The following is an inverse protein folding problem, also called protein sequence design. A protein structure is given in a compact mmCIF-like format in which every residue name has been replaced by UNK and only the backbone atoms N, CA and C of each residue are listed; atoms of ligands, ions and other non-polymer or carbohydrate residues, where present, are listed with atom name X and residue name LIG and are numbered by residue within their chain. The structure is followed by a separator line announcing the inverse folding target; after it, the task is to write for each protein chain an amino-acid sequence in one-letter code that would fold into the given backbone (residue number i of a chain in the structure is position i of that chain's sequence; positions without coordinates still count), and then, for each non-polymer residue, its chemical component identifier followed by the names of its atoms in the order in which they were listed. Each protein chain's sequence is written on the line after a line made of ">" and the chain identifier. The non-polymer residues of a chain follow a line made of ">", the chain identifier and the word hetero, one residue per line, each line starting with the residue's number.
data_IF_284718507136
#
_entry.id   IF_284718507136
#
_cell.length_a   1.000
_cell.length_b   1.000
_cell.length_c   1.000
_cell.angle_alpha   90.00
_cell.angle_beta   90.00
_cell.angle_gamma   90.00
#
_symmetry.space_group_name_H-M   'P 1'
#
loop_
_entity.id
_entity.type
_entity.pdbx_description
1 polymer ?
#
# COMPACT_ATOMS: atom_id res chain seq x y z
N UNK A 1 -31.38 -10.99 -11.78
CA UNK A 1 -29.90 -10.91 -10.71
C UNK A 1 -29.07 -9.93 -11.64
N UNK A 2 -28.78 -8.72 -11.33
CA UNK A 2 -28.34 -7.94 -12.56
C UNK A 2 -26.22 -8.32 -12.31
N UNK A 3 -25.81 -8.31 -13.73
CA UNK A 3 -24.34 -8.16 -13.90
C UNK A 3 -23.44 -7.84 -14.74
N UNK A 4 -22.56 -7.37 -14.08
CA UNK A 4 -21.64 -6.81 -15.44
C UNK A 4 -21.71 -7.92 -16.88
N UNK A 5 -21.37 -7.29 -17.96
CA UNK A 5 -20.93 -7.20 -19.50
C UNK A 5 -19.88 -8.51 -19.31
N UNK A 6 -19.78 -9.26 -20.19
CA UNK A 6 -18.30 -10.10 -19.89
C UNK A 6 -17.48 -10.25 -21.24
N UNK A 7 -16.43 -10.37 -21.44
CA UNK A 7 -15.94 -9.97 -22.34
C UNK A 7 -15.41 -11.65 -22.98
N UNK A 8 -14.64 -12.29 -24.16
CA UNK A 8 -14.74 -13.42 -24.80
C UNK A 8 -14.32 -13.95 -23.05
N UNK A 9 -12.63 -13.57 -22.79
CA UNK A 9 -11.76 -13.92 -22.06
C UNK A 9 -12.37 -13.85 -20.50
N UNK A 10 -13.73 -14.09 -20.52
CA UNK A 10 -14.37 -14.13 -19.76
C UNK A 10 -14.21 -13.40 -18.13
N UNK A 11 -13.43 -12.06 -18.73
CA UNK A 11 -13.45 -10.83 -17.52
C UNK A 11 -15.06 -9.94 -18.14
N UNK A 12 -15.41 -9.80 -16.36
CA UNK A 12 -16.32 -8.54 -16.48
C UNK A 12 -15.83 -7.03 -17.02
N UNK A 13 -16.57 -6.34 -17.35
CA UNK A 13 -15.78 -5.07 -17.47
C UNK A 13 -17.19 -3.79 -17.27
N UNK A 14 -16.60 -2.70 -16.52
CA UNK A 14 -17.84 -1.56 -16.38
C UNK A 14 -18.12 -1.03 -17.85
N UNK A 15 -19.47 -1.09 -17.92
CA UNK A 15 -20.11 -0.19 -19.27
C UNK A 15 -19.48 0.85 -19.01
N UNK A 16 -19.66 1.86 -20.04
CA UNK A 16 -19.55 3.22 -20.52
C UNK A 16 -20.84 3.77 -20.58
N UNK A 17 -21.00 4.86 -19.06
CA UNK A 17 -22.01 5.45 -18.89
C UNK A 17 -21.84 6.40 -17.52
N UNK A 18 -23.21 6.58 -17.05
CA UNK A 18 -22.90 7.58 -16.11
C UNK A 18 -23.15 6.42 -14.51
N UNK A 19 -23.48 5.38 -14.70
CA UNK A 19 -23.50 4.51 -13.39
C UNK A 19 -22.76 3.49 -13.82
N UNK A 20 -21.39 3.93 -13.42
CA UNK A 20 -20.57 2.65 -13.48
C UNK A 20 -20.67 1.54 -12.64
N UNK A 21 -21.68 0.98 -11.26
CA UNK A 21 -21.68 0.04 -10.50
C UNK A 21 -23.40 -0.25 -10.76
N UNK A 22 -22.97 -1.84 -11.38
CA UNK A 22 -24.49 -2.22 -10.89
C UNK A 22 -24.56 -2.76 -9.13
N UNK A 23 -26.08 -2.81 -9.54
CA UNK A 23 -26.63 -2.78 -8.01
C UNK A 23 -27.14 -4.31 -8.41
N UNK A 24 -27.40 -4.61 -7.15
CA UNK A 24 -27.74 -6.05 -6.49
C UNK A 24 -29.08 -6.15 -6.56
N UNK A 25 -29.54 -6.81 -6.05
CA UNK A 25 -31.85 -7.10 -5.33
C UNK A 25 -31.68 -6.03 -4.43
N UNK A 26 -30.66 -6.46 -3.15
CA UNK A 26 -30.87 -5.69 -1.98
C UNK A 26 -30.24 -3.91 -1.81
N UNK A 27 -30.04 -3.59 -3.18
CA UNK A 27 -29.41 -2.24 -3.26
C UNK A 27 -28.50 -1.74 -3.26
N UNK A 28 -27.20 -3.21 -2.52
CA UNK A 28 -25.70 -2.80 -3.39
C UNK A 28 -25.14 -2.10 -4.29
N UNK A 29 -24.22 -1.89 -4.30
CA UNK A 29 -23.20 -1.70 -5.89
C UNK A 29 -21.98 -2.68 -5.65
N UNK A 30 -21.45 -3.55 -6.97
CA UNK A 30 -20.95 -4.41 -7.58
C UNK A 30 -19.62 -4.16 -7.88
N UNK A 31 -19.07 -4.47 -7.49
CA UNK A 31 -17.31 -4.11 -8.72
C UNK A 31 -17.40 -5.48 -9.76
N UNK A 32 -17.12 -5.12 -10.58
CA UNK A 32 -16.59 -5.99 -11.34
C UNK A 32 -15.60 -7.35 -10.98
N UNK A 33 -15.63 -8.55 -11.62
CA UNK A 33 -14.68 -9.45 -11.29
C UNK A 33 -13.76 -10.14 -12.89
N UNK A 34 -12.10 -10.00 -12.46
CA UNK A 34 -12.20 -10.70 -13.51
C UNK A 34 -12.14 -12.41 -13.80
N UNK A 35 -11.75 -13.13 -14.66
CA UNK A 35 -12.02 -14.33 -14.80
C UNK A 35 -11.57 -15.54 -13.57
N UNK A 36 -10.96 -14.84 -13.07
CA UNK A 36 -10.64 -15.92 -11.16
C UNK A 36 -11.43 -15.53 -10.11
N UNK A 37 -12.30 -14.43 -10.15
CA UNK A 37 -12.82 -13.79 -9.21
C UNK A 37 -12.53 -12.55 -8.75
N UNK A 38 -11.61 -12.01 -9.00
CA UNK A 38 -10.70 -11.01 -8.26
C UNK A 38 -11.60 -9.52 -8.72
N UNK A 39 -12.25 -8.79 -7.49
CA UNK A 39 -12.95 -8.04 -8.12
C UNK A 39 -11.72 -6.72 -8.38
N UNK A 40 -11.95 -5.71 -9.57
CA UNK A 40 -11.25 -4.55 -9.35
C UNK A 40 -11.70 -2.88 -9.78
N UNK A 41 -10.94 -1.54 -9.12
CA UNK A 41 -11.69 -1.03 -9.35
C UNK A 41 -11.88 -0.26 -10.63
N UNK A 42 -12.92 0.69 -11.26
CA UNK A 42 -13.37 1.21 -11.86
C UNK A 42 -11.93 2.01 -12.29
N UNK A 43 -11.45 2.16 -13.98
CA UNK A 43 -10.17 2.88 -14.60
C UNK A 43 -10.67 4.66 -14.22
N UNK A 44 -11.59 4.92 -13.71
CA UNK A 44 -12.01 6.32 -13.90
C UNK A 44 -11.45 7.03 -12.36
N UNK A 45 -11.33 8.22 -12.84
CA UNK A 45 -10.99 9.37 -11.36
C UNK A 45 -11.99 9.54 -10.63
N UNK A 46 -13.21 9.48 -10.91
CA UNK A 46 -14.20 9.58 -10.04
C UNK A 46 -15.08 8.50 -9.52
N UNK A 47 -15.84 7.93 -8.54
CA UNK A 47 -16.70 7.01 -8.13
C UNK A 47 -15.88 5.58 -8.24
N UNK A 48 -14.58 5.84 -7.54
CA UNK A 48 -14.02 4.47 -7.31
C UNK A 48 -14.47 3.57 -5.91
N UNK A 49 -15.18 3.64 -5.47
CA UNK A 49 -15.96 2.92 -4.00
C UNK A 49 -17.08 2.55 -4.40
N UNK A 50 -17.51 1.70 -4.27
CA UNK A 50 -18.41 0.86 -4.81
C UNK A 50 -19.46 1.06 -2.66
N UNK A 51 -20.68 1.25 -2.74
CA UNK A 51 -20.98 1.32 -1.84
C UNK A 51 -22.12 0.54 -1.09
N UNK A 52 -22.69 0.09 -0.09
CA UNK A 52 -23.72 -0.87 0.36
C UNK A 52 -24.94 0.10 0.02
N UNK A 53 -26.07 -0.72 0.19
CA UNK A 53 -27.51 -0.38 0.51
C UNK A 53 -27.89 0.97 1.27
N UNK A 54 -26.65 0.98 2.24
CA UNK A 54 -27.05 2.01 3.50
C UNK A 54 -26.13 3.48 2.59
N UNK A 55 -25.43 3.19 1.64
CA UNK A 55 -24.62 4.42 1.04
C UNK A 55 -22.67 4.25 1.69
N UNK A 56 -22.39 2.87 2.32
CA UNK A 56 -20.91 2.85 3.20
C UNK A 56 -20.26 2.69 2.08
N UNK A 57 -19.01 2.95 1.66
CA UNK A 57 -18.11 2.63 0.70
C UNK A 57 -17.46 1.65 1.43
N UNK A 58 -16.99 0.60 0.41
CA UNK A 58 -16.18 -0.38 0.99
C UNK A 58 -15.32 -0.71 -0.46
N UNK A 59 -13.89 -1.41 0.20
CA UNK A 59 -12.94 -2.40 -0.75
C UNK A 59 -12.95 -3.11 -1.75
N UNK A 60 -12.71 -3.27 -2.72
CA UNK A 60 -12.87 -4.20 -3.66
C UNK A 60 -11.97 -5.61 -3.06
N UNK A 61 -11.96 -7.39 -3.05
CA UNK A 61 -11.79 -8.24 -2.84
C UNK A 61 -11.46 -9.20 -3.80
N UNK A 62 -10.39 -9.63 -3.41
CA UNK A 62 -9.54 -10.41 -3.70
C UNK A 62 -10.67 -11.54 -4.14
N UNK A 63 -10.27 -12.86 -4.93
CA UNK A 63 -11.16 -14.49 -5.06
C UNK A 63 -10.80 -15.27 -3.63
N UNK A 64 -9.68 -14.52 -2.77
CA UNK A 64 -9.34 -15.55 -1.34
C UNK A 64 -10.13 -14.45 -0.43
N UNK A 65 -11.04 -13.04 -0.63
CA UNK A 65 -11.26 -12.49 0.43
C UNK A 65 -11.16 -11.48 1.14
N UNK A 66 -9.45 -11.01 0.48
CA UNK A 66 -8.70 -10.05 1.03
C UNK A 66 -9.44 -8.80 0.70
N UNK A 67 -9.20 -7.83 0.86
CA UNK A 67 -9.34 -6.26 0.33
C UNK A 67 -8.45 -5.78 -0.18
N UNK A 68 -8.73 -5.08 -1.16
CA UNK A 68 -7.33 -4.16 -2.03
C UNK A 68 -7.56 -2.86 -1.94
N UNK A 69 -6.40 -1.68 -1.45
CA UNK A 69 -6.58 -0.61 -1.92
C UNK A 69 -6.54 -0.27 -3.50
N UNK A 70 -7.72 1.16 -3.83
CA UNK A 70 -7.26 1.21 -5.61
C UNK A 70 -5.83 2.11 -5.39
N UNK A 71 -5.63 2.13 -6.70
CA UNK A 71 -4.11 3.16 -6.51
C UNK A 71 -4.53 3.78 -7.83
N UNK A 72 -4.50 5.03 -7.26
CA UNK A 72 -4.50 6.29 -8.24
C UNK A 72 -2.93 7.25 -8.29
N UNK A 73 -2.56 7.29 -9.22
CA UNK A 73 -1.41 8.15 -9.56
C UNK A 73 -0.47 8.12 -8.62
N UNK A 74 0.01 6.23 -8.28
CA UNK A 74 0.87 5.84 -7.24
C UNK A 74 0.53 6.12 -5.60
N UNK A 75 -0.75 6.29 -5.17
CA UNK A 75 -1.34 6.49 -4.19
C UNK A 75 -2.31 5.68 -4.12
N UNK A 76 -2.29 5.08 -3.04
CA UNK A 76 -3.96 4.31 -2.18
C UNK A 76 -4.64 5.43 -1.78
N UNK A 77 -5.94 5.19 -2.65
CA UNK A 77 -7.02 5.84 -1.15
C UNK A 77 -7.59 5.34 -0.45
N UNK A 78 -7.81 5.96 0.43
CA UNK A 78 -8.33 5.47 1.80
C UNK A 78 -9.87 5.68 2.05
N UNK A 79 -10.55 4.96 2.06
CA UNK A 79 -12.57 5.15 2.86
C UNK A 79 -11.91 5.93 4.18
N UNK A 80 -12.83 7.17 3.96
CA UNK A 80 -13.12 7.54 5.45
C UNK A 80 -14.44 7.64 5.50
N UNK A 81 -14.74 7.43 6.86
CA UNK A 81 -16.32 7.39 7.07
C UNK A 81 -16.69 8.98 6.78
N UNK A 82 -17.76 10.07 6.11
CA UNK A 82 -17.99 11.11 6.75
C UNK A 82 -18.09 11.32 7.89
N UNK A 83 -19.26 11.13 8.48
CA UNK A 83 -19.81 11.04 9.99
C UNK A 83 -18.78 11.17 10.86
N UNK A 84 -18.25 10.22 11.11
CA UNK A 84 -16.80 9.55 12.43
C UNK A 84 -15.40 9.95 11.94
N UNK A 85 -15.56 10.40 10.37
CA UNK A 85 -14.07 10.85 10.54
C UNK A 85 -13.05 9.51 10.28
N UNK A 86 -13.72 8.11 10.80
CA UNK A 86 -12.54 7.06 10.78
C UNK A 86 -12.32 6.78 9.41
N UNK A 87 -11.42 6.23 9.23
CA UNK A 87 -10.20 5.99 8.26
C UNK A 87 -10.59 4.26 8.12
N UNK A 88 -11.29 3.78 7.04
CA UNK A 88 -11.78 2.16 6.71
C UNK A 88 -10.43 1.76 6.82
N UNK A 89 -9.85 0.85 7.18
CA UNK A 89 -8.26 -0.17 6.51
C UNK A 89 -8.97 -1.31 5.62
N UNK A 90 -7.82 -1.45 4.81
CA UNK A 90 -8.14 -2.75 3.87
C UNK A 90 -7.68 -3.96 4.93
N UNK A 91 -8.61 -5.16 4.98
CA UNK A 91 -8.42 -6.46 5.71
C UNK A 91 -7.89 -7.58 4.62
N UNK A 92 -7.27 -8.41 5.63
CA UNK A 92 -7.04 -10.15 4.80
C UNK A 92 -8.88 -10.98 5.32
N UNK A 93 -9.00 -11.51 4.63
CA UNK A 93 -9.61 -12.78 4.79
C UNK A 93 -10.36 -12.79 6.07
N UNK A 94 -9.18 -13.02 6.69
CA UNK A 94 -9.04 -13.40 8.78
C UNK A 94 -9.21 -12.67 9.33
N UNK A 95 -9.14 -10.67 8.84
CA UNK A 95 -9.96 -9.64 9.21
C UNK A 95 -8.42 -9.23 9.51
N UNK A 96 -7.12 -9.40 9.53
CA UNK A 96 -6.04 -8.35 9.86
C UNK A 96 -6.00 -7.29 9.12
N UNK A 97 -5.48 -6.66 9.68
CA UNK A 97 -5.35 -4.86 8.14
C UNK A 97 -3.97 -5.18 8.44
N UNK A 98 -4.06 -4.86 6.89
CA UNK A 98 -2.72 -4.68 5.79
C UNK A 98 -2.63 -3.16 5.31
N UNK A 99 -1.70 -2.96 5.03
CA UNK A 99 -0.16 -1.90 3.85
C UNK A 99 -1.28 -2.39 2.22
N UNK A 100 -1.55 -0.74 2.09
CA UNK A 100 -1.08 -1.63 0.65
C UNK A 100 0.00 -2.29 -0.46
N UNK A 101 0.26 -2.68 -1.36
CA UNK A 101 1.26 -3.15 -1.89
C UNK A 101 1.65 -2.47 -3.38
N UNK A 102 2.86 -1.87 -3.81
CA UNK A 102 3.47 -2.34 -4.96
C UNK A 102 3.47 -2.50 -6.12
N UNK A 103 3.46 -2.79 -7.59
CA UNK A 103 3.52 -3.62 -8.08
C UNK A 103 5.02 -5.40 -7.98
N UNK A 104 5.96 -4.69 -7.66
CA UNK A 104 6.89 -5.75 -6.57
C UNK A 104 6.55 -6.37 -6.04
N UNK A 105 5.47 -5.92 -4.91
CA UNK A 105 4.99 -6.65 -3.75
C UNK A 105 5.43 -6.29 -2.29
N UNK A 106 6.21 -4.73 -2.33
CA UNK A 106 6.35 -4.21 -1.33
C UNK A 106 5.53 -4.05 -0.97
N UNK A 107 5.12 -3.48 0.45
CA UNK A 107 4.10 -3.15 1.35
C UNK A 107 4.70 -1.46 1.40
N UNK A 108 4.04 -0.52 1.45
CA UNK A 108 3.99 0.99 1.27
C UNK A 108 3.35 1.24 2.71
N UNK A 109 3.65 2.62 3.52
CA UNK A 109 2.60 3.46 4.28
C UNK A 109 1.55 4.00 3.77
N UNK A 110 0.60 4.11 4.16
CA UNK A 110 -1.04 5.06 3.67
C UNK A 110 -0.35 6.00 4.30
N UNK A 111 -0.41 7.18 3.68
CA UNK A 111 -0.31 8.65 3.86
C UNK A 111 -1.60 9.37 4.52
N UNK A 112 -1.96 9.97 5.56
CA UNK A 112 -2.38 10.42 6.12
C UNK A 112 -2.10 11.89 6.73
N UNK A 113 -2.68 13.25 5.78
CA UNK A 113 -2.14 14.36 5.97
C UNK A 113 -0.51 14.49 6.05
N UNK A 114 0.25 13.80 5.24
CA UNK A 114 1.48 13.89 4.82
C UNK A 114 2.46 13.25 5.64
N UNK A 115 1.79 12.74 6.93
CA UNK A 115 2.12 11.13 7.80
C UNK A 115 2.05 9.84 7.23
N UNK A 116 3.33 8.82 7.80
CA UNK A 116 3.07 7.87 7.70
C UNK A 116 1.74 6.91 8.71
N UNK A 117 0.93 6.30 8.27
CA UNK A 117 -0.02 6.11 8.88
C UNK A 117 0.29 4.12 9.74
N UNK A 118 0.63 4.22 11.14
CA UNK A 118 1.07 3.00 11.34
C UNK A 118 0.10 2.17 11.55
N UNK A 119 -0.29 0.25 11.04
CA UNK A 119 -1.08 -0.04 11.11
C UNK A 119 -1.27 -0.68 12.77
N UNK A 120 -1.66 -1.83 13.22
CA UNK A 120 -1.86 -1.97 14.75
C UNK A 120 -1.75 -4.01 14.44
N UNK A 121 -1.02 -4.47 15.17
CA UNK A 121 -1.34 -6.32 14.78
C UNK A 121 -2.39 -6.35 15.98
N UNK A 122 -2.59 -7.78 15.98
CA UNK A 122 -3.42 -8.26 17.01
C UNK A 122 -3.38 -7.71 18.49
N UNK A 123 -2.28 -7.71 18.70
CA UNK A 123 -1.41 -7.80 19.87
C UNK A 123 -1.20 -6.13 20.39
N UNK A 124 -2.12 -5.15 19.17
CA UNK A 124 -2.00 -4.01 19.58
C UNK A 124 -0.23 -3.09 19.27
N UNK A 125 0.71 -3.81 18.80
CA UNK A 125 1.64 -3.40 18.16
C UNK A 125 2.25 -2.94 16.84
N UNK A 126 2.90 -2.08 16.93
CA UNK A 126 2.70 -1.34 15.55
C UNK A 126 3.20 -2.64 14.10
N UNK A 127 2.75 -2.79 13.14
CA UNK A 127 2.86 -4.03 12.28
C UNK A 127 3.71 -2.71 10.87
N UNK A 128 4.87 -3.11 11.22
CA UNK A 128 5.85 -2.08 10.09
C UNK A 128 5.77 -2.58 8.87
N UNK A 129 5.38 -2.11 7.60
CA UNK A 129 5.62 -2.24 6.38
C UNK A 129 6.83 -3.04 5.89
N UNK A 130 6.71 -4.26 4.65
CA UNK A 130 7.50 -4.94 4.37
C UNK A 130 8.27 -5.42 2.78
N UNK A 131 9.01 -5.11 2.95
CA UNK A 131 9.55 -5.45 1.23
C UNK A 131 8.42 -6.83 0.76
N UNK A 132 8.75 -6.95 -0.60
CA UNK A 132 7.99 -8.85 -0.61
C UNK A 132 8.91 -9.57 -0.16
N UNK A 133 10.35 -9.44 0.14
CA UNK A 133 11.06 -10.34 0.99
C UNK A 133 10.82 -10.33 2.74
N UNK A 134 10.01 -9.93 2.54
CA UNK A 134 9.25 -9.76 4.60
C UNK A 134 10.68 -8.72 5.25
N UNK A 135 11.48 -7.93 4.54
CA UNK A 135 12.18 -6.88 5.47
C UNK A 135 11.85 -5.96 5.39
N UNK A 136 11.46 -5.73 7.04
CA UNK A 136 10.95 -4.63 7.74
C UNK A 136 11.60 -3.11 6.78
N UNK A 137 10.37 -2.10 6.98
CA UNK A 137 10.38 -0.42 6.67
C UNK A 137 10.36 0.27 8.00
N UNK A 138 11.51 1.11 8.16
CA UNK A 138 10.90 2.14 9.81
C UNK A 138 10.70 3.02 9.06
N UNK A 139 9.04 3.84 9.57
CA UNK A 139 9.12 5.66 9.02
C UNK A 139 10.00 6.35 9.70
N UNK A 140 10.48 7.28 9.10
CA UNK A 140 11.64 8.14 9.57
C UNK A 140 11.24 8.42 10.72
N UNK A 141 9.86 9.16 11.22
CA UNK A 141 9.15 10.03 12.46
C UNK A 141 9.14 9.08 13.32
N UNK A 142 9.15 7.74 13.07
CA UNK A 142 9.77 6.49 13.99
C UNK A 142 11.44 5.93 14.21
N UNK A 143 12.05 6.39 13.35
CA UNK A 143 13.05 5.79 13.68
C UNK A 143 13.63 5.96 14.56
N UNK A 144 14.02 6.72 15.62
CA UNK A 144 14.32 6.92 17.16
C UNK A 144 14.21 5.63 17.82
N UNK A 145 12.59 5.19 17.53
CA UNK A 145 12.15 4.21 18.44
C UNK A 145 12.13 2.94 18.18
N UNK A 146 12.09 2.67 16.86
CA UNK A 146 12.51 1.58 16.37
C UNK A 146 14.05 0.84 15.91
N UNK A 147 14.99 2.10 15.65
CA UNK A 147 16.00 1.58 15.50
C UNK A 147 17.33 0.74 16.75
N UNK A 148 17.33 -0.17 16.82
CA UNK A 148 18.38 -0.64 17.17
C UNK A 148 19.57 0.21 17.34
N UNK A 149 20.33 0.69 18.60
CA UNK A 149 21.81 1.55 18.21
C UNK A 149 22.49 0.97 17.71
N UNK A 150 22.82 -0.22 16.82
CA UNK A 150 23.79 -0.74 16.60
C UNK A 150 23.76 -1.68 15.59
N UNK A 151 22.46 -1.02 14.31
CA UNK A 151 22.31 -1.42 13.20
C UNK A 151 22.34 -0.23 12.31
N UNK A 152 23.41 -0.33 11.48
CA UNK A 152 23.32 0.93 10.21
C UNK A 152 21.52 0.79 9.31
N UNK A 153 21.54 1.62 9.18
CA UNK A 153 20.20 1.78 8.57
C UNK A 153 20.40 2.98 7.05
N UNK A 154 20.09 2.02 6.07
CA UNK A 154 19.99 3.20 4.69
C UNK A 154 18.50 3.97 4.61
N UNK A 155 18.46 4.91 4.44
CA UNK A 155 17.34 5.71 4.07
C UNK A 155 16.75 5.58 2.64
N UNK A 156 15.50 5.71 2.42
CA UNK A 156 15.00 5.59 1.33
C UNK A 156 13.37 6.03 0.88
N UNK A 157 13.00 5.91 -0.44
CA UNK A 157 11.49 5.97 -0.38
C UNK A 157 10.52 5.09 -0.66
N UNK A 158 9.55 4.60 0.02
CA UNK A 158 8.30 3.74 -0.30
C UNK A 158 7.24 3.96 -1.27
N UNK A 159 6.67 3.23 -2.06
CA UNK A 159 5.98 3.41 -2.90
C UNK A 159 4.85 4.49 -3.03
N UNK A 160 4.49 4.86 -2.03
CA UNK A 160 3.91 6.44 -1.67
C UNK A 160 4.65 7.74 -1.43
N UNK A 161 5.79 7.03 -1.70
CA UNK A 161 7.28 8.46 -1.80
C UNK A 161 7.55 8.68 -0.03
N UNK A 162 7.20 7.32 1.20
CA UNK A 162 7.38 8.34 2.34
C UNK A 162 9.16 7.87 2.64
N UNK A 163 9.45 8.75 3.76
CA UNK A 163 10.77 8.41 3.74
C UNK A 163 11.00 7.45 4.62
N UNK A 164 11.40 6.01 4.28
CA UNK A 164 11.77 5.22 5.27
C UNK A 164 13.37 5.08 5.80
N UNK A 165 13.29 4.03 6.47
CA UNK A 165 15.06 3.43 6.66
C UNK A 165 14.74 2.19 6.84
N UNK A 166 15.78 1.39 5.75
CA UNK A 166 15.92 -0.28 5.75
C UNK A 166 16.97 -0.58 6.79
N UNK A 167 17.10 -1.81 7.15
CA UNK A 167 18.15 -2.32 8.16
C UNK A 167 18.93 -3.01 7.40
N UNK A 168 20.52 -2.45 7.18
CA UNK A 168 21.32 -3.31 5.89
C UNK A 168 21.46 -4.43 5.60
N UNK A 169 21.56 -5.04 6.83
CA UNK A 169 21.36 -6.72 6.66
C UNK A 169 19.97 -7.16 6.16
N UNK A 170 19.04 -6.31 5.54
CA UNK A 170 17.86 -7.00 4.58
C UNK A 170 18.28 -6.56 3.37
N UNK A 171 19.08 -5.66 3.12
CA UNK A 171 19.13 -4.96 1.50
C UNK A 171 19.88 -6.70 0.84
N UNK A 172 19.79 -6.09 -0.66
CA UNK A 172 20.48 -7.14 -1.33
C UNK A 172 22.09 -7.39 -0.90
N UNK A 173 22.70 -8.59 -1.69
CA UNK A 173 23.77 -7.98 -1.45
C UNK A 173 25.02 -7.11 -1.75
N UNK A 174 24.31 -7.27 -3.25
CA UNK A 174 24.83 -6.08 -4.41
C UNK A 174 24.84 -4.36 -3.56
N UNK A 175 23.55 -4.42 -2.68
CA UNK A 175 23.35 -2.95 -2.82
C UNK A 175 24.05 -3.14 -0.86
N UNK A 176 24.18 -4.17 -0.18
CA UNK A 176 25.14 -4.38 0.66
C UNK A 176 26.46 -3.83 0.94
N UNK A 177 26.83 -4.26 -0.28
CA UNK A 177 28.82 -4.05 -0.96
C UNK A 177 28.59 -2.61 -1.48
N UNK A 178 27.91 -1.92 -2.03
CA UNK A 178 27.76 -0.36 -2.36
C UNK A 178 27.77 0.20 -0.89
N UNK A 179 26.75 0.13 -0.10
CA UNK A 179 26.49 1.00 1.04
C UNK A 179 27.99 0.52 2.00
N UNK A 180 28.26 -0.55 2.03
CA UNK A 180 29.72 -0.57 2.58
C UNK A 180 30.80 -0.10 1.99
N UNK A 181 30.80 -0.10 1.17
CA UNK A 181 32.48 0.68 0.11
C UNK A 181 31.68 2.15 0.09
N UNK A 182 30.62 2.40 0.02
CA UNK A 182 30.79 4.31 0.22
C UNK A 182 30.77 4.54 2.08
N UNK A 183 30.51 3.74 2.78
CA UNK A 183 31.20 4.38 4.11
C UNK A 183 32.38 3.74 4.77
N UNK A 184 33.11 2.92 3.77
CA UNK A 184 34.91 2.58 4.17
C UNK A 184 34.99 4.01 3.64
N UNK A 185 34.43 4.21 2.09
CA UNK A 185 34.68 5.82 1.63
C UNK A 185 34.92 7.01 2.04
N UNK A 186 33.97 6.90 3.09
CA UNK A 186 33.20 7.97 3.76
C UNK A 186 34.38 8.17 4.81
N UNK A 187 34.71 7.28 5.66
CA UNK A 187 35.50 7.14 6.74
C UNK A 187 37.45 7.75 5.79
N UNK A 188 37.20 7.06 5.15
CA UNK A 188 39.06 7.75 4.48
C UNK A 188 38.77 9.29 4.28
N UNK A 189 38.00 9.52 3.20
CA UNK A 189 38.09 10.73 3.25
C UNK A 189 36.20 11.57 3.06
N UNK A 190 36.49 12.66 4.52
CA UNK A 190 35.24 12.86 5.04
C UNK A 190 34.37 13.98 4.30
N UNK A 191 35.66 14.58 3.46
CA UNK A 191 35.44 15.65 2.17
C UNK A 191 34.58 14.91 1.23
N UNK A 192 34.34 13.78 0.64
CA UNK A 192 33.51 13.34 -0.35
C UNK A 192 32.03 12.88 0.19
N UNK A 193 31.88 13.45 1.81
CA UNK A 193 30.11 13.05 2.04
C UNK A 193 29.73 14.21 1.86
N UNK A 194 29.81 15.28 1.39
CA UNK A 194 28.72 16.34 0.95
C UNK A 194 28.73 16.25 -0.42
N UNK A 195 29.68 15.29 -0.99
CA UNK A 195 28.75 14.89 -2.99
C UNK A 195 28.08 13.81 -2.72
N UNK A 196 28.08 12.94 -2.19
CA UNK A 196 27.21 11.70 -1.90
C UNK A 196 25.66 11.91 -1.49
N UNK A 197 25.66 12.58 -0.61
CA UNK A 197 24.48 13.00 0.01
C UNK A 197 23.54 13.81 -0.95
N UNK A 198 23.97 14.78 -2.29
CA UNK A 198 23.02 15.44 -3.01
C UNK A 198 22.57 14.48 -3.89
N UNK A 199 22.41 12.93 -4.15
CA UNK A 199 22.34 11.93 -5.46
C UNK A 199 20.85 11.11 -4.96
N UNK A 200 20.87 11.37 -3.60
CA UNK A 200 19.37 10.40 -3.41
C UNK A 200 18.84 10.57 -2.74
#
# INVERSE_FOLDING_TARGET
>A
MKYYPKRRNGDEYYPRGCNTFVVDRIGTELYARDRRGNQFYPRRRHNIFAKTRHGFEYYAKDNAGNEKYPVIQKRSLLIIDPQTHIVKLARFADGTQRYPHDMKGNEYYLREKGLPYLLQNSEGKPYLAKSFRGAPFIPWNYFQEYSLNDHLHTPGKDAAGNTIYVDERNLPPWLQNLVRCMCEIVVICPAVAGIIMSFV
#
